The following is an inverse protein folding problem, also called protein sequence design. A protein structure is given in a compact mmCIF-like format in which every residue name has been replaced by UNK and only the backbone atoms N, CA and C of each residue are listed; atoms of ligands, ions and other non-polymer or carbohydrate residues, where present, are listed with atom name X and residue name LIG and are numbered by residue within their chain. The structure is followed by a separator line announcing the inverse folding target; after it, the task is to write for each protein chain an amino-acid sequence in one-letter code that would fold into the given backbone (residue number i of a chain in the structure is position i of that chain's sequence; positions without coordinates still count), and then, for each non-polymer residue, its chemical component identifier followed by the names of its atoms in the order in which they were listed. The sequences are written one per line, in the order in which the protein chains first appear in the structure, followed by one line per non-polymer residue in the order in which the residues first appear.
data_IF_341577484513
#
_entry.id   IF_341577484513
#
_cell.length_a   1.000
_cell.length_b   1.000
_cell.length_c   1.000
_cell.angle_alpha   90.00
_cell.angle_beta   90.00
_cell.angle_gamma   90.00
#
_symmetry.space_group_name_H-M   'P 1'
#
loop_
_entity.id
_entity.type
_entity.pdbx_description
1 polymer ?
#
# COMPACT_ATOMS: atom_id res chain seq x y z
N UNK A 1 11.23 8.87 21.28
CA UNK A 1 9.81 8.11 21.46
C UNK A 1 8.50 8.87 21.39
N UNK A 2 7.58 9.58 20.13
CA UNK A 2 6.80 10.46 20.72
C UNK A 2 5.41 9.79 21.14
N UNK A 3 5.23 9.68 22.39
CA UNK A 3 3.76 8.79 22.85
C UNK A 3 2.83 9.82 22.24
N UNK A 4 2.31 9.62 21.07
CA UNK A 4 0.52 9.36 20.47
C UNK A 4 -0.57 9.83 21.70
N UNK A 5 -0.41 10.84 22.91
CA UNK A 5 -1.43 11.17 23.54
C UNK A 5 -3.16 11.39 23.32
N UNK A 6 -3.85 10.64 23.47
CA UNK A 6 -5.38 10.42 23.34
C UNK A 6 -6.28 10.67 24.91
N UNK A 7 -7.17 11.99 24.62
CA UNK A 7 -7.93 12.25 25.87
C UNK A 7 -9.27 12.15 25.57
N UNK A 8 -9.60 10.88 26.20
CA UNK A 8 -11.10 10.24 26.89
C UNK A 8 -12.20 11.63 26.53
N UNK A 9 -12.97 10.35 25.81
CA UNK A 9 -14.52 11.40 25.43
C UNK A 9 -15.66 11.13 26.47
N UNK A 10 -16.39 11.75 26.41
CA UNK A 10 -17.75 10.69 26.64
C UNK A 10 -18.20 10.27 25.76
N UNK A 11 -18.74 8.72 26.19
CA UNK A 11 -18.91 7.59 25.33
C UNK A 11 -17.92 6.45 25.50
N UNK A 12 -16.76 7.06 25.33
CA UNK A 12 -14.84 6.10 24.65
C UNK A 12 -15.34 5.11 25.87
N UNK A 13 -14.64 4.31 25.34
CA UNK A 13 -14.43 2.66 25.71
C UNK A 13 -12.77 2.86 25.19
N UNK A 14 -11.87 1.88 25.98
CA UNK A 14 -10.63 1.26 25.61
C UNK A 14 -10.70 0.45 24.45
N UNK A 15 -11.99 -0.24 23.99
CA UNK A 15 -12.50 -0.88 23.35
C UNK A 15 -12.40 -0.39 21.85
N UNK A 16 -13.11 0.50 21.77
CA UNK A 16 -13.64 1.79 20.58
C UNK A 16 -12.62 2.47 20.63
N UNK A 17 -11.54 3.17 21.56
CA UNK A 17 -10.41 3.64 21.03
C UNK A 17 -9.59 3.04 20.22
N UNK A 18 -9.26 1.37 20.93
CA UNK A 18 -8.40 0.47 20.09
C UNK A 18 -9.31 -0.17 18.66
N UNK A 19 -10.32 -0.44 18.38
CA UNK A 19 -10.63 0.05 17.06
C UNK A 19 -10.73 0.51 16.09
N UNK A 20 -10.69 1.49 16.52
CA UNK A 20 -10.78 3.47 15.97
C UNK A 20 -8.97 3.39 15.62
N UNK A 21 -8.12 3.30 16.73
CA UNK A 21 -7.18 3.65 16.59
C UNK A 21 -5.51 3.09 16.60
N UNK A 22 -5.72 1.21 16.66
CA UNK A 22 -5.12 0.45 16.66
C UNK A 22 -6.10 -0.98 15.43
N UNK A 23 -7.01 -0.24 14.88
CA UNK A 23 -7.51 -1.37 13.77
C UNK A 23 -7.98 -2.28 14.56
N UNK A 24 -8.43 -2.76 15.58
CA UNK A 24 -8.84 -4.22 16.31
C UNK A 24 -9.01 -3.70 17.70
N UNK A 25 -10.23 -3.51 18.42
CA UNK A 25 -11.17 -3.33 19.51
C UNK A 25 -10.37 -4.23 20.79
N UNK A 26 -9.99 -5.59 20.03
CA UNK A 26 -9.27 -6.18 21.10
C UNK A 26 -8.02 -5.81 21.32
N UNK A 27 -7.72 -5.00 20.65
CA UNK A 27 -6.13 -4.72 21.48
C UNK A 27 -5.92 -3.23 22.50
N UNK A 28 -7.40 -3.07 22.74
CA UNK A 28 -7.11 -2.30 24.08
C UNK A 28 -6.40 -2.50 24.94
N UNK A 29 -5.98 -3.29 25.41
CA UNK A 29 -4.79 -3.94 26.49
C UNK A 29 -3.64 -2.90 26.25
N UNK A 30 -3.44 -2.83 25.05
CA UNK A 30 -1.95 -1.99 24.57
C UNK A 30 -1.84 -0.77 24.75
N UNK A 31 -3.08 -0.13 24.89
CA UNK A 31 -3.17 1.48 25.72
C UNK A 31 -2.88 1.35 26.95
N UNK A 32 -2.21 2.29 27.55
CA UNK A 32 -1.35 2.59 28.67
C UNK A 32 -1.94 3.48 29.30
N UNK A 33 -1.69 4.09 30.64
CA UNK A 33 -1.70 5.55 31.12
C UNK A 33 -0.65 5.76 30.94
N UNK A 34 -0.87 7.40 30.93
CA UNK A 34 -0.18 8.55 30.57
C UNK A 34 1.38 8.11 31.16
N UNK A 35 1.62 7.39 32.42
CA UNK A 35 2.38 6.90 33.19
C UNK A 35 3.34 6.04 32.44
N UNK A 36 2.77 5.07 31.25
CA UNK A 36 3.03 4.29 30.64
C UNK A 36 2.74 2.58 31.38
N UNK A 37 1.79 2.72 32.44
CA UNK A 37 1.65 1.61 33.38
C UNK A 37 0.01 0.71 32.82
N UNK A 38 -0.30 -0.49 32.75
CA UNK A 38 -1.09 -0.84 32.37
C UNK A 38 -2.36 -0.47 32.79
N UNK A 39 -3.74 -0.49 32.35
CA UNK A 39 -4.77 -0.30 33.17
C UNK A 39 -5.03 -1.88 33.83
N UNK A 40 -5.87 -1.58 34.90
CA UNK A 40 -6.71 -3.13 35.82
C UNK A 40 -8.31 -3.02 35.34
N UNK A 41 -8.70 -3.97 35.41
CA UNK A 41 -10.08 -4.83 34.72
C UNK A 41 -11.62 -3.45 35.40
N UNK A 42 -10.63 -2.90 36.99
CA UNK A 42 -11.71 -2.25 37.60
C UNK A 42 -11.46 -0.73 36.78
N UNK A 43 -10.60 -0.68 36.17
CA UNK A 43 -10.11 0.47 35.88
C UNK A 43 -10.77 1.30 33.83
N UNK A 44 -10.27 -0.38 33.73
CA UNK A 44 -11.23 0.48 32.50
C UNK A 44 -12.91 0.56 32.32
N UNK A 45 -13.45 -0.40 33.07
CA UNK A 45 -14.71 0.08 33.62
C UNK A 45 -15.16 1.74 34.08
N UNK A 46 -14.24 2.45 34.49
CA UNK A 46 -14.20 3.07 35.33
C UNK A 46 -13.66 4.62 34.88
N UNK A 47 -13.19 4.41 33.51
CA UNK A 47 -12.85 5.61 32.63
C UNK A 47 -13.52 6.94 32.95
N UNK A 48 -12.93 7.68 32.87
CA UNK A 48 -13.20 9.50 32.89
C UNK A 48 -12.94 10.04 31.66
N UNK A 49 -13.97 10.95 31.01
CA UNK A 49 -13.65 11.97 30.02
C UNK A 49 -12.68 12.85 30.72
N UNK A 50 -11.62 12.89 29.86
CA UNK A 50 -10.44 14.02 29.88
C UNK A 50 -9.47 13.42 30.55
N UNK A 51 -9.16 12.35 30.51
CA UNK A 51 -8.50 11.74 31.44
C UNK A 51 -7.66 11.16 29.86
N UNK A 52 -6.27 11.72 30.09
CA UNK A 52 -5.21 11.19 29.04
C UNK A 52 -4.33 9.54 29.25
N UNK A 53 -4.80 9.19 27.97
CA UNK A 53 -3.53 7.73 28.07
C UNK A 53 -3.15 7.48 26.54
N UNK A 54 -1.97 6.90 26.70
CA UNK A 54 -0.85 6.49 25.80
C UNK A 54 -1.43 5.72 24.41
N UNK A 55 -1.33 5.77 23.60
CA UNK A 55 -1.43 5.06 22.17
C UNK A 55 -0.38 4.39 21.90
N UNK A 56 -0.16 3.12 21.57
CA UNK A 56 1.32 2.54 21.78
C UNK A 56 1.98 3.07 20.27
N UNK A 57 2.46 4.08 20.46
CA UNK A 57 3.44 4.28 19.43
C UNK A 57 4.29 3.29 18.64
N UNK A 58 4.05 3.93 17.17
CA UNK A 58 4.04 2.17 15.96
C UNK A 58 4.95 1.42 15.94
N UNK A 59 4.60 0.32 16.85
CA UNK A 59 5.60 -0.93 16.85
C UNK A 59 4.44 -2.10 16.64
N UNK A 60 4.24 -2.30 15.04
CA UNK A 60 3.72 -3.52 14.46
C UNK A 60 4.24 -4.57 15.54
N UNK A 61 2.74 -5.05 16.12
CA UNK A 61 3.02 -6.57 16.72
C UNK A 61 2.21 -7.50 16.39
N UNK A 62 3.08 -8.84 15.67
CA UNK A 62 2.45 -9.99 15.53
C UNK A 62 1.02 -10.55 15.69
N UNK A 63 0.06 -11.34 15.23
CA UNK A 63 -0.51 -12.05 16.09
C UNK A 63 -0.11 -13.73 15.47
N UNK A 64 -0.01 -14.86 16.10
CA UNK A 64 -0.48 -15.97 16.64
C UNK A 64 -1.21 -16.74 15.50
N UNK A 65 -1.44 -17.32 14.74
CA UNK A 65 -1.98 -18.05 13.74
C UNK A 65 -3.49 -18.21 13.63
N UNK A 66 -4.09 -17.50 12.90
CA UNK A 66 -5.52 -17.83 12.37
C UNK A 66 -5.94 -17.37 10.73
N UNK A 67 -6.94 -18.03 10.09
CA UNK A 67 -7.41 -17.87 8.73
C UNK A 67 -7.49 -16.58 8.23
N UNK A 68 -6.69 -17.30 6.51
CA UNK A 68 -6.08 -15.92 5.41
C UNK A 68 -7.07 -14.39 5.61
N UNK A 69 -7.39 -13.85 5.81
CA UNK A 69 -7.66 -12.97 6.08
C UNK A 69 -6.82 -11.54 5.85
N UNK A 70 -6.04 -12.08 4.25
CA UNK A 70 -5.50 -10.97 3.36
C UNK A 70 -6.75 -10.00 3.24
N UNK A 71 -5.93 -8.51 3.00
CA UNK A 71 -6.90 -7.45 2.74
C UNK A 71 -7.24 -7.97 1.37
N UNK A 72 -8.43 -7.56 0.99
CA UNK A 72 -8.86 -8.12 -0.54
C UNK A 72 -8.42 -7.19 -1.38
N UNK A 73 -8.11 -6.08 -1.18
CA UNK A 73 -7.34 -5.13 -2.33
C UNK A 73 -5.75 -5.97 -2.48
N UNK A 74 -5.40 -6.03 -1.43
CA UNK A 74 -3.72 -6.52 -1.45
C UNK A 74 -3.69 -7.59 -2.36
N UNK A 75 -4.43 -8.85 -1.33
CA UNK A 75 -4.75 -10.04 -2.10
C UNK A 75 -5.18 -9.91 -3.81
N UNK A 76 -5.97 -8.75 -4.25
CA UNK A 76 -6.00 -8.86 -5.60
C UNK A 76 -5.09 -8.17 -6.17
N UNK A 77 -4.25 -7.25 -5.87
CA UNK A 77 -3.26 -6.49 -6.29
C UNK A 77 -1.75 -7.63 -6.48
N UNK A 78 -2.08 -7.86 -5.55
CA UNK A 78 -0.20 -8.93 -5.13
C UNK A 78 -1.22 -10.11 -6.60
N UNK A 79 -2.03 -11.00 -6.68
CA UNK A 79 -2.13 -11.63 -7.49
C UNK A 79 -2.23 -11.31 -8.87
N UNK A 80 -2.53 -10.13 -8.87
CA UNK A 80 -2.21 -9.66 -10.57
C UNK A 80 -1.01 -9.11 -10.72
N UNK A 81 -0.22 -8.61 -10.10
CA UNK A 81 0.96 -8.67 -10.34
C UNK A 81 1.96 -10.20 -10.44
N UNK A 82 1.79 -10.86 -9.60
CA UNK A 82 2.35 -12.39 -9.42
C UNK A 82 1.70 -13.45 -10.16
N UNK A 83 0.56 -13.12 -10.92
CA UNK A 83 0.06 -13.32 -12.36
C UNK A 83 1.37 -13.10 -13.60
N UNK A 84 1.87 -12.07 -14.01
CA UNK A 84 2.61 -11.75 -14.85
C UNK A 84 4.09 -11.88 -13.95
N UNK A 85 4.48 -12.28 -13.02
CA UNK A 85 5.89 -12.70 -12.97
C UNK A 85 6.05 -13.69 -12.75
N UNK A 86 5.27 -14.86 -12.36
CA UNK A 86 5.09 -16.12 -12.66
C UNK A 86 5.43 -16.68 -14.35
N UNK A 87 4.37 -15.79 -15.01
CA UNK A 87 4.52 -16.42 -16.45
C UNK A 87 6.16 -15.97 -17.03
N UNK A 88 6.68 -15.50 -16.26
CA UNK A 88 8.38 -14.66 -17.06
C UNK A 88 9.61 -15.23 -15.81
N UNK A 89 8.79 -16.36 -14.85
CA UNK A 89 10.03 -17.10 -13.98
C UNK A 89 10.76 -16.08 -13.26
N UNK A 90 10.37 -14.98 -12.75
CA UNK A 90 10.99 -14.11 -11.62
C UNK A 90 10.17 -14.39 -10.03
N UNK A 91 10.94 -14.00 -9.33
CA UNK A 91 10.23 -13.93 -7.85
C UNK A 91 9.50 -13.66 -7.75
N UNK A 92 7.96 -14.06 -7.18
CA UNK A 92 6.71 -13.26 -6.84
C UNK A 92 7.19 -11.95 -5.79
N UNK A 93 6.26 -10.86 -5.99
CA UNK A 93 6.45 -9.41 -5.08
C UNK A 93 5.75 -9.73 -3.82
N UNK A 94 6.27 -9.34 -2.86
CA UNK A 94 5.45 -8.88 -1.53
C UNK A 94 4.90 -7.72 -1.04
N UNK A 95 4.10 -7.33 -0.48
CA UNK A 95 3.63 -5.98 -0.31
C UNK A 95 4.19 -5.42 0.81
N UNK A 96 3.86 -3.82 0.39
CA UNK A 96 5.02 -3.03 1.82
C UNK A 96 4.08 -1.82 2.12
N UNK A 97 3.62 -2.01 3.38
CA UNK A 97 3.22 -0.83 4.17
C UNK A 97 3.27 0.74 3.75
N UNK A 98 4.72 0.55 4.39
CA UNK A 98 5.71 1.38 3.95
C UNK A 98 5.46 2.03 2.37
N UNK A 99 5.53 1.01 1.75
CA UNK A 99 5.49 2.17 0.15
C UNK A 99 4.24 2.04 0.09
N UNK A 100 3.12 1.50 0.25
CA UNK A 100 1.76 2.29 0.56
C UNK A 100 1.29 3.52 1.04
N UNK A 101 2.08 2.87 2.03
CA UNK A 101 1.52 4.92 2.55
C UNK A 101 2.07 6.38 1.47
N UNK A 102 3.44 5.66 1.02
CA UNK A 102 3.94 7.04 0.23
C UNK A 102 3.00 6.44 -1.03
N UNK A 103 2.51 5.84 -1.71
CA UNK A 103 1.89 5.47 -2.46
C UNK A 103 0.58 6.20 -2.26
N UNK A 104 -0.28 6.27 -1.09
CA UNK A 104 -1.26 6.92 -1.06
C UNK A 104 -1.13 8.61 -1.09
N UNK A 105 -0.28 8.77 -0.18
CA UNK A 105 0.16 9.99 -0.47
C UNK A 105 0.17 10.74 -1.54
N UNK A 106 0.63 10.17 -2.54
CA UNK A 106 0.82 10.33 -3.88
C UNK A 106 -0.38 10.29 -4.31
N UNK A 107 -1.36 9.66 -4.62
CA UNK A 107 -3.13 9.35 -4.76
C UNK A 107 -3.22 10.80 -4.67
N UNK A 108 -3.63 10.45 -3.28
CA UNK A 108 -3.97 12.42 -2.44
C UNK A 108 -3.47 13.14 -3.37
N UNK A 109 -2.03 13.60 -3.87
CA UNK A 109 -1.88 14.51 -4.56
C UNK A 109 -2.32 14.45 -5.91
N UNK A 110 -2.59 13.46 -6.65
CA UNK A 110 -2.84 13.37 -7.79
C UNK A 110 -4.43 13.83 -7.74
N UNK A 111 -5.45 13.15 -7.11
CA UNK A 111 -6.56 13.85 -7.05
C UNK A 111 -6.88 14.91 -6.50
N UNK A 112 -6.08 15.79 -5.53
CA UNK A 112 -6.07 17.01 -5.11
C UNK A 112 -5.78 18.56 -6.25
N UNK A 113 -4.79 17.90 -7.30
CA UNK A 113 -4.31 18.54 -8.15
C UNK A 113 -4.80 18.06 -9.58
N UNK A 114 -5.34 17.55 -9.84
CA UNK A 114 -5.65 16.93 -11.32
C UNK A 114 -4.40 16.69 -12.35
N UNK A 115 -3.23 16.96 -11.89
CA UNK A 115 -1.93 16.41 -12.48
C UNK A 115 -2.55 15.23 -12.70
N UNK A 116 -1.60 14.45 -13.77
CA UNK A 116 -1.21 12.85 -13.75
C UNK A 116 0.16 12.71 -14.33
N UNK A 117 1.03 12.85 -13.31
CA UNK A 117 2.43 12.56 -13.20
C UNK A 117 3.22 11.71 -12.10
N UNK A 118 4.27 11.44 -12.30
CA UNK A 118 5.07 10.69 -11.51
C UNK A 118 5.24 11.47 -10.30
N UNK A 119 5.59 10.85 -8.86
CA UNK A 119 6.10 11.56 -7.35
C UNK A 119 7.14 11.96 -7.73
N UNK A 120 8.40 11.38 -8.22
CA UNK A 120 9.71 11.63 -8.20
C UNK A 120 10.35 10.97 -6.80
N UNK A 121 9.85 10.21 -6.24
CA UNK A 121 10.21 9.74 -4.96
C UNK A 121 11.28 8.60 -5.32
N UNK A 122 11.71 7.99 -4.03
CA UNK A 122 13.15 6.66 -4.89
C UNK A 122 12.73 5.92 -5.34
N UNK A 123 11.44 5.18 -5.16
CA UNK A 123 10.73 3.57 -6.00
C UNK A 123 10.72 4.05 -7.32
N UNK A 124 10.43 3.05 -7.94
CA UNK A 124 10.01 2.82 -9.22
C UNK A 124 8.58 2.92 -9.21
N UNK A 125 7.25 3.45 -10.29
CA UNK A 125 6.14 3.44 -9.75
C UNK A 125 5.24 3.28 -11.36
N UNK A 126 4.55 2.68 -11.32
CA UNK A 126 3.23 2.87 -12.61
C UNK A 126 2.17 3.48 -11.83
N UNK A 127 1.28 4.50 -12.80
CA UNK A 127 0.11 5.37 -12.56
C UNK A 127 -0.61 4.61 -13.22
N UNK A 128 -2.07 4.91 -12.78
CA UNK A 128 -3.29 4.55 -13.63
C UNK A 128 -4.55 5.43 -13.12
N UNK A 129 -5.00 5.59 -14.19
CA UNK A 129 -6.11 6.41 -14.05
C UNK A 129 -7.40 6.17 -15.16
N UNK A 130 -8.99 6.22 -14.45
CA UNK A 130 -9.90 6.16 -15.09
C UNK A 130 -11.52 6.23 -14.81
N UNK A 131 -12.27 5.87 -15.31
CA UNK A 131 -13.63 6.42 -14.78
C UNK A 131 -13.79 5.65 -13.70
N UNK A 132 -14.61 6.34 -12.55
CA UNK A 132 -14.68 5.78 -10.92
C UNK A 132 -15.46 4.63 -10.90
N UNK A 133 -15.36 3.84 -10.13
CA UNK A 133 -15.77 2.42 -10.30
C UNK A 133 -16.50 1.68 -11.24
N UNK A 134 -15.58 1.51 -12.18
CA UNK A 134 -15.82 1.21 -13.52
C UNK A 134 -14.23 -0.26 -14.06
N UNK A 135 -13.81 -0.32 -12.62
CA UNK A 135 -12.89 -1.09 -13.54
C UNK A 135 -12.17 -1.18 -12.07
N UNK A 136 -11.87 -2.88 -11.65
CA UNK A 136 -11.35 -3.63 -11.01
C UNK A 136 -9.71 -3.78 -10.70
N UNK A 137 -9.16 -3.66 -9.43
CA UNK A 137 -8.14 -3.28 -9.59
C UNK A 137 -7.12 -4.31 -10.31
N UNK A 138 -7.43 -5.61 -10.30
CA UNK A 138 -6.94 -6.90 -11.50
C UNK A 138 -7.02 -5.87 -12.71
N UNK A 139 -8.40 -5.52 -13.54
CA UNK A 139 -8.20 -4.74 -14.49
C UNK A 139 -7.52 -3.50 -14.71
N UNK A 140 -6.98 -3.12 -13.88
CA UNK A 140 -6.22 -2.12 -13.82
C UNK A 140 -4.60 -2.28 -13.83
N UNK A 141 -4.36 -3.42 -13.38
CA UNK A 141 -2.70 -4.03 -13.14
C UNK A 141 -2.46 -4.84 -14.89
N UNK A 142 -3.75 -5.80 -15.11
CA UNK A 142 -3.96 -5.97 -16.16
C UNK A 142 -3.28 -5.35 -17.39
N UNK A 143 -3.85 -4.10 -17.15
CA UNK A 143 -3.54 -2.91 -18.39
C UNK A 143 -1.91 -2.64 -18.28
N UNK A 144 -1.44 -2.49 -17.25
CA UNK A 144 0.14 -2.67 -17.23
C UNK A 144 0.37 -4.21 -18.07
N UNK A 145 0.12 -4.99 -17.23
CA UNK A 145 0.67 -6.35 -18.01
C UNK A 145 0.36 -6.94 -19.17
N UNK A 146 -0.80 -6.97 -19.42
CA UNK A 146 -1.00 -6.15 -21.45
C UNK A 146 -0.17 -5.95 -22.43
N UNK A 147 0.94 -5.14 -21.76
CA UNK A 147 1.78 -4.16 -22.42
C UNK A 147 2.71 -5.18 -23.03
N UNK A 148 3.04 -6.24 -22.25
CA UNK A 148 3.79 -7.72 -22.76
C UNK A 148 3.16 -7.82 -24.48
N UNK A 149 2.82 -7.86 -24.90
CA UNK A 149 2.44 -7.81 -26.52
C UNK A 149 3.17 -6.58 -27.62
N UNK A 150 3.99 -5.96 -26.84
CA UNK A 150 5.09 -4.95 -27.68
C UNK A 150 6.11 -5.52 -27.23
N UNK A 151 6.32 -5.69 -26.15
CA UNK A 151 7.73 -6.22 -25.26
C UNK A 151 8.48 -7.12 -26.26
N UNK A 152 10.05 -6.78 -26.22
CA UNK A 152 10.86 -7.37 -27.06
C UNK A 152 12.20 -7.42 -25.67
N UNK A 153 12.64 -8.82 -26.03
CA UNK A 153 14.03 -9.26 -24.85
C UNK A 153 14.74 -8.37 -25.26
N UNK A 154 15.66 -7.28 -24.13
CA UNK A 154 16.53 -6.53 -24.37
C UNK A 154 17.18 -5.44 -23.01
N UNK A 155 17.80 -5.16 -22.96
CA UNK A 155 18.11 -3.66 -22.29
C UNK A 155 17.27 -2.62 -22.44
N UNK A 156 16.72 -2.45 -21.41
CA UNK A 156 16.31 -1.58 -21.29
C UNK A 156 16.88 0.33 -21.71
N UNK A 157 16.42 0.96 -22.65
CA UNK A 157 14.74 1.28 -23.01
C UNK A 157 14.95 -0.07 -24.12
N UNK A 158 15.70 -0.37 -24.82
CA UNK A 158 15.50 -0.96 -26.32
C UNK A 158 14.74 -2.22 -26.11
N UNK A 159 13.68 -2.28 -25.77
CA UNK A 159 12.69 -3.72 -25.16
C UNK A 159 11.39 -3.19 -26.09
N UNK A 160 10.91 -2.31 -26.55
CA UNK A 160 10.02 -2.40 -27.21
C UNK A 160 9.72 -2.45 -28.79
N UNK A 161 9.09 -3.35 -29.48
CA UNK A 161 8.64 -3.50 -31.25
C UNK A 161 8.27 -2.36 -31.94
N UNK A 162 7.56 -0.91 -30.78
CA UNK A 162 6.92 0.28 -31.71
C UNK A 162 8.44 1.31 -31.81
N UNK A 163 9.00 0.69 -30.75
CA UNK A 163 10.21 1.54 -30.69
C UNK A 163 10.64 2.81 -29.25
N UNK A 164 9.27 2.43 -28.61
CA UNK A 164 8.97 3.16 -27.69
C UNK A 164 8.98 2.70 -26.59
N UNK A 165 10.20 2.91 -25.40
CA UNK A 165 9.77 2.18 -24.65
C UNK A 165 8.70 2.29 -23.29
N UNK A 166 7.69 3.41 -23.79
CA UNK A 166 6.84 3.93 -22.87
C UNK A 166 6.09 3.10 -23.38
N UNK A 167 5.57 2.59 -24.01
CA UNK A 167 4.75 1.34 -24.71
C UNK A 167 5.09 0.00 -24.19
N UNK A 168 5.69 -0.04 -23.26
CA UNK A 168 5.73 -1.51 -22.46
C UNK A 168 6.84 -0.92 -21.15
N UNK A 169 6.79 0.40 -20.83
CA UNK A 169 7.44 0.75 -19.19
C UNK A 169 6.41 0.12 -18.07
N UNK A 170 5.31 -0.11 -17.75
CA UNK A 170 4.47 -0.40 -16.93
C UNK A 170 4.45 -2.09 -16.88
N UNK A 171 4.93 -2.62 -17.61
CA UNK A 171 5.04 -4.07 -17.87
C UNK A 171 6.33 -4.38 -17.56
N UNK A 172 7.35 -3.26 -18.21
CA UNK A 172 8.40 -3.94 -17.80
C UNK A 172 8.75 -3.82 -15.94
N UNK A 173 8.15 -2.64 -15.60
CA UNK A 173 8.83 -2.36 -14.17
C UNK A 173 7.59 -3.70 -13.53
N UNK A 174 6.75 -4.67 -13.45
CA UNK A 174 5.65 -5.54 -12.91
C UNK A 174 6.41 -6.41 -13.13
N UNK A 175 7.18 -7.07 -13.86
CA UNK A 175 8.16 -8.14 -14.54
C UNK A 175 9.59 -8.29 -13.90
N UNK A 176 9.74 -6.85 -13.17
CA UNK A 176 11.19 -6.39 -12.95
C UNK A 176 12.15 -7.43 -11.65
N UNK A 177 12.63 -8.37 -12.16
CA UNK A 177 13.42 -8.97 -11.51
C UNK A 177 14.13 -8.93 -10.17
N UNK A 178 14.75 -7.70 -10.57
CA UNK A 178 15.11 -7.18 -9.09
C UNK A 178 14.39 -6.65 -7.93
N UNK A 179 12.65 -6.16 -8.21
CA UNK A 179 11.78 -5.72 -7.84
C UNK A 179 11.48 -6.39 -7.06
N UNK A 180 11.09 -6.41 -5.46
CA UNK A 180 10.85 -7.19 -3.94
C UNK A 180 9.60 -7.04 -3.75
N UNK A 181 9.60 -5.78 -3.12
CA UNK A 181 7.87 -5.08 -2.82
C UNK A 181 7.43 -4.47 -3.63
N UNK A 182 6.17 -4.06 -3.50
CA UNK A 182 5.12 -3.35 -3.99
C UNK A 182 3.95 -3.18 -2.71
N UNK A 183 3.63 -1.56 -3.23
CA UNK A 183 2.82 -0.83 -2.19
C UNK A 183 1.79 -0.36 -3.55
N UNK A 184 0.60 -0.13 -2.79
CA UNK A 184 -0.51 0.74 -3.88
C UNK A 184 -1.23 1.19 -3.26
N UNK A 185 -2.00 2.40 -3.85
CA UNK A 185 -3.26 2.96 -3.05
C UNK A 185 -4.38 3.40 -4.54
N UNK A 186 -5.75 3.43 -3.97
CA UNK A 186 -6.64 3.75 -5.21
C UNK A 186 -7.26 5.19 -4.37
N UNK A 187 -7.46 6.04 -4.99
CA UNK A 187 -8.46 7.15 -4.57
C UNK A 187 -9.02 7.27 -5.46
N UNK A 188 -10.63 7.43 -5.01
CA UNK A 188 -11.45 8.05 -5.84
C UNK A 188 -11.83 9.62 -5.58
N UNK A 189 -11.76 9.92 -6.43
CA UNK A 189 -12.44 11.96 -6.54
C UNK A 189 -12.18 12.10 -8.12
N UNK A 190 -13.64 13.15 -8.09
CA UNK A 190 -14.08 13.81 -9.24
C UNK A 190 -14.24 13.09 -10.52
N UNK A 191 -15.09 11.86 -9.90
CA UNK A 191 -15.63 10.89 -11.27
C UNK A 191 -14.30 10.47 -11.84
N UNK A 192 -13.28 9.92 -10.72
CA UNK A 192 -11.75 9.18 -11.74
C UNK A 192 -11.56 8.33 -10.05
N UNK A 193 -11.07 7.43 -10.85
CA UNK A 193 -9.89 6.68 -10.08
C UNK A 193 -8.59 6.65 -10.42
N UNK A 194 -8.14 7.02 -9.73
CA UNK A 194 -6.27 6.98 -9.56
C UNK A 194 -5.80 5.55 -8.65
N UNK A 195 -4.92 4.94 -9.77
CA UNK A 195 -4.08 3.89 -8.44
C UNK A 195 -3.10 3.89 -8.52
N UNK A 196 -1.95 4.60 -7.68
CA UNK A 196 -0.19 4.37 -7.39
C UNK A 196 0.01 3.35 -7.23
N UNK A 197 0.42 2.85 -7.90
CA UNK A 197 1.71 1.55 -7.51
C UNK A 197 3.39 1.69 -7.59
N UNK A 198 3.54 2.01 -5.95
CA UNK A 198 5.02 1.74 -6.09
C UNK A 198 5.70 1.06 -5.83
N UNK A 199 7.34 0.55 -6.44
CA UNK A 199 8.05 -0.53 -6.64
C UNK A 199 9.54 -0.76 -5.34
N UNK A 200 9.74 -1.70 -5.02
CA UNK A 200 11.11 -1.39 -4.15
C UNK A 200 12.04 -2.74 -4.61
N UNK A 201 13.26 -2.69 -4.74
CA UNK A 201 13.64 -2.15 -5.29
C UNK A 201 13.43 -1.40 -6.53
N UNK A 202 13.37 -0.02 -7.54
CA UNK A 202 12.85 0.56 -8.60
C UNK A 202 13.30 -0.44 -9.79
N UNK A 203 12.65 -0.70 -11.02
CA UNK A 203 13.17 -0.96 -12.05
C UNK A 203 13.24 -0.18 -13.37
N UNK A 204 13.63 -0.56 -14.19
CA UNK A 204 13.35 0.50 -15.72
C UNK A 204 14.65 1.12 -15.22
N UNK A 205 15.76 0.13 -15.30
CA UNK A 205 17.79 0.84 -14.44
C UNK A 205 17.84 0.85 -16.64
N UNK A 206 18.37 1.89 -17.25
CA UNK A 206 19.14 1.81 -18.31
C UNK A 206 20.21 0.92 -18.44
N UNK A 207 20.11 0.27 -19.21
CA UNK A 207 21.17 -0.92 -19.53
C UNK A 207 21.13 -2.23 -18.47
N UNK A 208 20.01 -2.56 -18.09
CA UNK A 208 19.16 -3.50 -17.39
C UNK A 208 18.40 -3.96 -18.10
N UNK A 209 18.16 -5.68 -18.10
CA UNK A 209 17.06 -6.46 -18.30
C UNK A 209 15.87 -6.30 -17.46
N UNK A 210 14.72 -6.60 -17.74
CA UNK A 210 13.71 -6.90 -17.00
C UNK A 210 13.46 -8.34 -15.96
N UNK A 211 14.24 -9.46 -16.71
CA UNK A 211 14.31 -10.93 -16.49
C UNK A 211 15.01 -11.10 -17.10
#
# INVERSE_FOLDING_TARGET
MLNNLYTIKPGDTLFKIAEQYLGDGNRWTEITKANGMPFTEDEVVNLQPGQEVCLPGETITVPSPPQNNVNPMIAEILAAHNKYRSQVGVPPLTWSNTIANSAQQWANHLAATGKFQHSGVRYGENLWMGTENHFSLTQMVDSWGNEKKDFIPGQFPNVSRTGKWQDVGHYTQVVWRNTTEVGCALVSSGGRDILVCQYNPPGNFQGQKAY
#
